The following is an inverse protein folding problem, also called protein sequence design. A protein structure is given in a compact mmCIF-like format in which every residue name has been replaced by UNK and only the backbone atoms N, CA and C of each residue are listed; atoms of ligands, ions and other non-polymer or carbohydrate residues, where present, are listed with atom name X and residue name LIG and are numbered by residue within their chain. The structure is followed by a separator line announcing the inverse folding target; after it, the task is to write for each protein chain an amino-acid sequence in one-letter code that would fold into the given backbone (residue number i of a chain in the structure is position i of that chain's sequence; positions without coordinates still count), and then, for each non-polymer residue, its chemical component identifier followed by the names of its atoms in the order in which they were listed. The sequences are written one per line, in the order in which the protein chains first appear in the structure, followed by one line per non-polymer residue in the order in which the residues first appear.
data_IF_726893235748
#
_entry.id   IF_726893235748
#
_cell.length_a   1.000
_cell.length_b   1.000
_cell.length_c   1.000
_cell.angle_alpha   90.00
_cell.angle_beta   90.00
_cell.angle_gamma   90.00
#
_symmetry.space_group_name_H-M   'P 1'
#
loop_
_entity.id
_entity.type
_entity.pdbx_description
1 polymer ?
#
# COMPACT_ATOMS: atom_id res chain seq x y z
N UNK A 1 43.17 -22.49 29.19
CA UNK A 1 42.19 -22.99 30.00
C UNK A 1 40.83 -22.30 29.96
N UNK A 2 40.03 -22.66 29.69
CA UNK A 2 38.67 -21.62 29.58
C UNK A 2 37.92 -20.83 30.93
N UNK A 3 36.96 -19.91 31.36
CA UNK A 3 36.12 -19.08 30.37
C UNK A 3 36.05 -18.20 31.13
N UNK A 4 35.45 -17.06 29.82
CA UNK A 4 33.91 -16.32 29.54
C UNK A 4 32.85 -15.89 30.58
N UNK A 5 32.28 -15.07 30.38
CA UNK A 5 30.88 -14.68 30.54
C UNK A 5 31.08 -13.20 31.48
N UNK A 6 30.66 -12.08 31.69
CA UNK A 6 29.44 -11.60 30.85
C UNK A 6 29.76 -9.79 30.80
N UNK A 7 29.61 -8.91 29.60
CA UNK A 7 28.68 -8.82 28.22
C UNK A 7 27.72 -7.73 29.47
N UNK A 8 27.47 -6.44 29.06
CA UNK A 8 26.56 -5.79 28.06
C UNK A 8 27.45 -4.25 27.83
N UNK A 9 27.45 -3.93 26.71
CA UNK A 9 27.82 -2.54 26.18
C UNK A 9 26.88 -1.96 25.66
N UNK A 10 26.54 -0.18 26.01
CA UNK A 10 25.72 0.56 25.90
C UNK A 10 25.53 1.37 24.58
N UNK A 11 25.38 -0.06 23.39
CA UNK A 11 25.81 0.16 21.53
C UNK A 11 24.35 0.01 20.89
N UNK A 12 23.61 -0.18 21.54
CA UNK A 12 22.24 -0.83 20.61
C UNK A 12 21.26 0.28 20.94
N UNK A 13 21.29 1.29 20.31
CA UNK A 13 19.95 2.20 20.59
C UNK A 13 20.33 3.60 19.29
N UNK A 14 21.08 3.26 18.78
CA UNK A 14 21.40 4.65 17.46
C UNK A 14 21.77 3.85 15.91
N UNK A 15 20.82 3.27 16.17
CA UNK A 15 21.05 2.27 14.45
C UNK A 15 20.16 2.06 13.50
N UNK A 16 18.65 3.01 13.65
CA UNK A 16 17.36 2.02 13.66
C UNK A 16 16.69 3.52 12.70
N UNK A 17 17.48 4.54 11.86
CA UNK A 17 17.22 5.42 11.49
C UNK A 17 17.53 5.65 10.09
N UNK A 18 17.90 4.90 9.50
CA UNK A 18 18.19 4.20 7.98
C UNK A 18 18.33 3.06 7.21
N UNK A 19 16.97 2.66 6.75
CA UNK A 19 16.29 2.40 5.67
C UNK A 19 15.16 2.34 5.04
N UNK A 20 15.09 3.91 4.70
CA UNK A 20 14.18 4.41 3.99
C UNK A 20 14.82 3.81 2.66
N UNK A 21 14.92 2.30 2.46
CA UNK A 21 15.17 1.39 1.41
C UNK A 21 13.95 1.13 0.62
N UNK A 22 13.79 1.99 -0.85
CA UNK A 22 12.71 1.38 -1.82
C UNK A 22 12.98 0.06 -2.13
N UNK A 23 11.65 -0.56 -1.24
CA UNK A 23 11.76 -2.01 -1.40
C UNK A 23 11.44 -2.68 -2.96
N UNK A 24 11.23 -1.82 -3.55
CA UNK A 24 10.93 -2.03 -5.52
C UNK A 24 12.38 -1.55 -6.12
N UNK A 25 13.24 -2.94 -6.08
CA UNK A 25 14.59 -2.66 -7.09
C UNK A 25 14.00 -2.18 -8.43
N UNK A 26 14.03 -1.36 -8.90
CA UNK A 26 13.71 -0.59 -10.06
C UNK A 26 15.06 -0.96 -11.25
N UNK A 27 15.42 -2.10 -11.57
CA UNK A 27 16.21 -3.13 -12.12
C UNK A 27 15.56 -2.88 -13.52
N UNK A 28 14.11 -2.23 -13.95
CA UNK A 28 13.91 -1.83 -15.23
C UNK A 28 12.93 -0.69 -15.43
N UNK A 29 13.10 0.19 -15.97
CA UNK A 29 13.07 1.65 -16.11
C UNK A 29 11.61 1.46 -15.97
N UNK A 30 11.05 2.00 -14.48
CA UNK A 30 9.64 2.76 -13.90
C UNK A 30 9.46 3.82 -14.44
N UNK A 31 8.61 3.96 -15.30
CA UNK A 31 8.49 5.23 -16.17
C UNK A 31 7.10 6.16 -15.73
N UNK A 32 7.82 6.35 -14.51
CA UNK A 32 6.39 7.16 -13.16
C UNK A 32 5.57 7.65 -14.14
N UNK A 33 5.94 8.86 -14.93
CA UNK A 33 4.90 10.05 -15.66
C UNK A 33 3.84 9.28 -16.59
N UNK A 34 4.23 8.10 -17.22
CA UNK A 34 3.90 7.30 -17.78
C UNK A 34 2.45 6.31 -17.16
N UNK A 35 2.91 5.61 -16.09
CA UNK A 35 2.45 4.93 -15.46
C UNK A 35 0.89 5.98 -14.25
N UNK A 36 1.20 6.91 -14.07
CA UNK A 36 0.45 7.83 -13.54
C UNK A 36 -0.73 8.32 -14.94
N UNK A 37 -0.62 8.59 -15.93
CA UNK A 37 -1.00 9.35 -17.27
C UNK A 37 -2.00 7.65 -17.67
N UNK A 38 -1.68 6.62 -17.41
CA UNK A 38 -2.02 5.84 -17.74
C UNK A 38 -3.49 5.51 -16.49
N UNK A 39 -3.08 5.23 -15.30
CA UNK A 39 -3.83 5.22 -14.44
C UNK A 39 -5.19 6.36 -13.83
N UNK A 40 -5.02 7.64 -14.29
CA UNK A 40 -5.44 8.83 -14.58
C UNK A 40 -6.75 8.49 -15.30
N UNK A 41 -6.81 7.83 -16.22
CA UNK A 41 -7.73 7.19 -17.14
C UNK A 41 -8.71 6.12 -16.11
N UNK A 42 -8.85 5.91 -15.39
CA UNK A 42 -9.56 5.14 -14.22
C UNK A 42 -10.18 5.69 -13.24
N UNK A 43 -11.26 6.97 -13.41
CA UNK A 43 -11.75 7.50 -12.62
C UNK A 43 -12.73 6.58 -11.71
N UNK A 44 -13.16 7.07 -10.26
CA UNK A 44 -14.32 6.64 -9.32
C UNK A 44 -13.56 6.79 -8.04
N UNK A 45 -14.43 7.17 -6.69
CA UNK A 45 -14.05 6.66 -5.70
C UNK A 45 -13.18 8.09 -4.90
N UNK A 46 -12.04 7.85 -3.96
CA UNK A 46 -11.54 8.91 -3.67
C UNK A 46 -10.78 8.39 -2.26
N UNK A 47 -9.62 8.87 -1.66
CA UNK A 47 -8.71 8.47 -0.90
C UNK A 47 -8.93 9.77 -0.08
N UNK A 48 -9.35 9.51 1.73
CA UNK A 48 -9.84 10.95 1.59
C UNK A 48 -8.65 10.69 3.37
N UNK A 49 -8.33 11.99 3.83
CA UNK A 49 -7.20 11.80 4.93
C UNK A 49 -7.60 12.87 6.14
N UNK A 50 -8.12 12.58 6.97
CA UNK A 50 -8.12 13.02 8.31
C UNK A 50 -6.67 12.98 9.28
N UNK A 51 -6.39 14.27 9.40
CA UNK A 51 -4.83 14.36 11.01
C UNK A 51 -5.65 15.00 11.93
N UNK A 52 -5.88 13.79 12.99
CA UNK A 52 -6.23 14.42 14.26
C UNK A 52 -5.48 14.96 15.47
N UNK A 53 -5.63 15.84 16.31
CA UNK A 53 -4.61 16.88 17.08
C UNK A 53 -3.79 15.30 17.79
N UNK A 54 -4.52 14.65 18.55
CA UNK A 54 -3.91 12.90 19.42
C UNK A 54 -2.63 12.72 18.52
N UNK A 55 -2.72 12.87 17.06
CA UNK A 55 -1.12 12.17 16.53
C UNK A 55 -2.10 10.63 15.79
N UNK A 56 -3.51 10.82 16.00
CA UNK A 56 -4.15 9.79 15.06
C UNK A 56 -4.41 10.23 13.37
N UNK A 57 -3.87 9.89 12.74
CA UNK A 57 -4.27 10.17 11.15
C UNK A 57 -5.86 8.77 11.07
N UNK A 58 -6.89 9.28 9.87
CA UNK A 58 -7.43 8.57 9.81
C UNK A 58 -7.57 8.34 7.98
N UNK A 59 -7.68 6.88 7.28
CA UNK A 59 -7.43 7.51 5.92
C UNK A 59 -8.55 6.83 5.74
N UNK A 60 -9.46 6.85 4.74
CA UNK A 60 -11.01 6.68 4.00
C UNK A 60 -10.79 6.44 2.45
N UNK A 61 -11.05 4.77 2.30
CA UNK A 61 -11.20 4.27 1.22
C UNK A 61 -12.64 4.63 1.04
N UNK A 62 -12.81 5.66 -0.62
CA UNK A 62 -13.98 6.03 -0.66
C UNK A 62 -14.65 5.79 -2.00
N UNK A 63 -14.84 4.66 -1.88
CA UNK A 63 -15.76 3.69 -3.49
C UNK A 63 -16.40 3.06 -3.21
N UNK A 64 -17.88 3.43 -2.65
CA UNK A 64 -19.11 2.63 -2.16
C UNK A 64 -19.42 1.53 -2.81
N UNK A 65 -19.21 2.49 -3.84
CA UNK A 65 -20.35 1.84 -5.01
C UNK A 65 -19.95 0.01 -5.66
N UNK A 66 -18.70 0.01 -5.43
CA UNK A 66 -17.64 -0.83 -6.26
C UNK A 66 -17.06 -1.70 -4.99
N UNK A 67 -17.39 -1.39 -3.80
CA UNK A 67 -16.94 -2.05 -2.26
C UNK A 67 -15.38 -1.89 -1.75
N UNK A 68 -15.29 -0.32 -2.43
CA UNK A 68 -14.20 0.20 -2.21
C UNK A 68 -12.99 -0.01 -2.77
N UNK A 69 -13.16 -0.50 -3.94
CA UNK A 69 -12.25 -1.16 -4.78
C UNK A 69 -11.26 -0.12 -5.19
N UNK A 70 -9.80 -0.26 -5.81
CA UNK A 70 -9.20 0.91 -5.91
C UNK A 70 -8.83 0.80 -7.55
N UNK A 71 -9.73 2.51 -8.04
CA UNK A 71 -9.67 2.90 -9.23
C UNK A 71 -8.37 3.23 -9.73
N UNK A 72 -7.57 3.61 -10.59
CA UNK A 72 -6.25 4.17 -10.95
C UNK A 72 -6.46 5.73 -10.33
N UNK A 73 -7.25 6.54 -10.13
CA UNK A 73 -6.49 7.67 -9.58
C UNK A 73 -6.97 7.74 -7.90
N UNK A 74 -7.56 6.47 -7.18
CA UNK A 74 -7.38 6.37 -5.87
C UNK A 74 -6.16 5.31 -5.79
N UNK A 75 -5.73 4.99 -6.39
CA UNK A 75 -4.13 4.61 -6.33
C UNK A 75 -2.83 6.08 -6.37
N UNK A 76 -3.23 6.44 -7.21
CA UNK A 76 -2.21 8.34 -7.53
C UNK A 76 -2.70 8.92 -6.09
N UNK A 77 -4.12 9.15 -5.55
CA UNK A 77 -4.36 9.54 -4.58
C UNK A 77 -3.51 8.82 -3.19
N UNK A 78 -3.45 7.97 -3.37
CA UNK A 78 -2.75 6.94 -1.94
C UNK A 78 -1.33 7.47 -1.77
N UNK A 79 -1.18 7.27 -3.37
CA UNK A 79 0.91 7.56 -3.54
C UNK A 79 0.76 9.18 -2.66
N UNK A 80 0.02 9.94 -2.97
CA UNK A 80 -0.14 11.56 -2.59
C UNK A 80 -0.12 11.20 -0.87
N UNK A 81 -1.28 10.67 -0.87
CA UNK A 81 -1.25 10.41 0.88
C UNK A 81 -0.15 9.69 1.52
N UNK A 82 0.06 8.78 1.28
CA UNK A 82 1.47 8.20 1.85
C UNK A 82 2.74 9.27 1.51
N UNK A 83 3.23 10.11 0.90
CA UNK A 83 3.90 11.03 0.89
C UNK A 83 3.56 12.28 1.96
N UNK A 84 2.27 12.77 1.66
CA UNK A 84 2.04 13.84 3.24
C UNK A 84 2.28 12.87 4.38
N UNK A 85 2.08 11.67 4.53
CA UNK A 85 2.18 11.21 5.91
C UNK A 85 3.38 10.85 6.25
N UNK A 86 4.76 10.54 5.44
CA UNK A 86 6.05 10.45 5.29
C UNK A 86 6.73 12.18 6.08
N UNK A 87 6.25 12.80 5.69
CA UNK A 87 5.92 13.94 6.03
C UNK A 87 5.65 14.63 7.50
N UNK A 88 4.93 13.67 8.03
CA UNK A 88 3.54 14.31 8.66
C UNK A 88 4.90 13.90 10.45
N UNK A 89 5.23 14.95 11.37
CA UNK A 89 5.86 14.61 12.04
C UNK A 89 5.17 14.60 13.62
N UNK A 90 4.33 14.65 13.32
CA UNK A 90 3.32 14.42 14.69
C UNK A 90 2.41 13.27 14.35
N UNK A 91 2.52 12.69 13.75
CA UNK A 91 1.92 11.42 13.57
C UNK A 91 2.19 10.13 14.72
N UNK A 92 1.42 9.46 15.45
CA UNK A 92 1.74 8.71 16.06
C UNK A 92 0.98 6.84 15.49
N UNK A 93 -0.21 7.40 14.94
CA UNK A 93 -0.88 5.73 14.14
C UNK A 93 -1.18 6.32 13.01
N UNK A 94 -2.04 5.46 12.08
CA UNK A 94 -2.71 5.37 11.15
C UNK A 94 -3.93 4.76 11.09
N UNK A 95 -4.88 4.79 11.42
CA UNK A 95 -5.96 4.04 10.55
C UNK A 95 -6.75 4.03 9.19
N UNK A 96 -6.10 2.97 8.73
CA UNK A 96 -6.99 3.21 7.65
C UNK A 96 -8.33 2.08 7.30
N UNK A 97 -9.98 2.72 6.98
CA UNK A 97 -10.73 1.94 6.82
C UNK A 97 -11.87 2.46 5.65
N UNK A 98 -12.42 1.14 4.88
CA UNK A 98 -13.78 2.11 3.55
C UNK A 98 -14.53 2.68 4.37
N UNK A 99 -14.88 3.28 3.42
CA UNK A 99 -16.55 3.65 3.54
C UNK A 99 -17.32 3.19 3.57
N UNK A 100 -18.74 3.27 4.37
CA UNK A 100 -19.74 2.40 4.89
C UNK A 100 -19.14 0.86 5.13
N UNK A 101 -19.97 0.17 4.73
CA UNK A 101 -20.17 -1.20 5.06
C UNK A 101 -19.18 -2.25 4.97
N UNK A 102 -18.12 -1.73 4.05
CA UNK A 102 -17.06 -2.99 3.30
C UNK A 102 -15.06 -2.27 4.02
N UNK A 103 -14.38 -2.80 3.97
CA UNK A 103 -13.35 -2.81 3.96
C UNK A 103 -13.14 -2.01 2.66
N UNK A 104 -12.33 -2.92 1.47
CA UNK A 104 -12.09 -2.77 0.17
C UNK A 104 -12.06 -4.03 -0.44
N UNK A 105 -12.19 -4.20 -1.42
CA UNK A 105 -12.66 -5.45 -2.40
C UNK A 105 -11.25 -5.60 -3.09
N UNK A 106 -9.97 -4.67 -3.30
CA UNK A 106 -9.12 -5.26 -3.77
C UNK A 106 -9.24 -4.11 -5.36
N UNK A 107 -8.47 -4.48 -6.17
CA UNK A 107 -8.34 -3.42 -7.46
C UNK A 107 -9.29 -3.56 -8.27
N UNK A 108 -9.98 -2.07 -8.96
CA UNK A 108 -10.97 -2.35 -9.60
C UNK A 108 -11.11 -3.11 -11.06
N UNK A 109 -11.39 -3.92 -11.32
CA UNK A 109 -11.61 -4.58 -12.50
C UNK A 109 -11.34 -3.92 -13.86
N UNK A 110 -11.83 -2.81 -14.04
CA UNK A 110 -11.69 -1.92 -15.24
C UNK A 110 -10.60 -1.05 -15.45
N UNK A 111 -9.85 -1.07 -14.68
CA UNK A 111 -8.34 -0.70 -13.87
C UNK A 111 -7.18 -1.77 -14.61
N UNK A 112 -7.34 -3.46 -13.98
CA UNK A 112 -6.71 -4.04 -14.19
C UNK A 112 -6.95 -4.75 -15.82
N UNK A 113 -8.28 -4.67 -16.29
CA UNK A 113 -8.18 -5.35 -17.71
C UNK A 113 -7.43 -4.48 -18.63
N UNK A 114 -7.49 -2.99 -18.25
CA UNK A 114 -6.23 -2.12 -19.44
C UNK A 114 -5.25 -2.08 -18.62
N UNK A 115 -4.64 -2.43 -17.81
CA UNK A 115 -3.31 -2.44 -17.75
C UNK A 115 -2.93 -3.74 -17.96
N UNK A 116 -3.78 -4.76 -18.23
CA UNK A 116 -3.07 -5.80 -18.73
C UNK A 116 -2.98 -5.88 -20.27
N UNK A 117 -3.14 -4.88 -21.04
CA UNK A 117 -3.65 -4.95 -22.49
C UNK A 117 -2.11 -4.45 -23.10
N UNK A 118 -1.54 -3.84 -22.26
CA UNK A 118 -0.35 -3.28 -22.65
C UNK A 118 1.20 -4.13 -22.17
N UNK A 119 2.00 -4.76 -22.73
CA UNK A 119 3.11 -5.46 -22.22
C UNK A 119 4.38 -4.32 -20.88
N UNK A 120 3.04 -4.23 -19.61
CA UNK A 120 3.16 -2.90 -18.57
C UNK A 120 3.52 -4.14 -17.51
N UNK A 121 4.56 -3.86 -16.77
CA UNK A 121 5.15 -4.22 -15.24
C UNK A 121 4.10 -4.61 -14.88
N UNK A 122 2.67 -4.59 -14.34
CA UNK A 122 2.07 -5.44 -13.27
C UNK A 122 1.34 -6.52 -13.78
N UNK A 123 1.69 -7.31 -14.71
CA UNK A 123 1.81 -8.55 -15.04
C UNK A 123 2.94 -9.48 -14.07
N UNK A 124 4.40 -8.81 -14.02
CA UNK A 124 5.38 -9.19 -12.88
C UNK A 124 4.84 -9.52 -11.64
N UNK A 125 4.16 -8.10 -11.14
CA UNK A 125 3.67 -8.37 -9.90
C UNK A 125 2.67 -8.97 -9.30
N UNK A 126 1.67 -9.54 -9.79
CA UNK A 126 0.60 -10.15 -9.75
C UNK A 126 0.15 -11.71 -10.26
N UNK A 127 1.74 -11.63 -10.82
CA UNK A 127 1.53 -13.17 -11.44
C UNK A 127 1.75 -14.63 -9.86
N UNK A 128 1.94 -14.04 -8.98
CA UNK A 128 1.10 -15.06 -7.91
C UNK A 128 -0.03 -15.26 -7.66
N UNK A 129 -0.76 -14.13 -7.76
CA UNK A 129 -2.55 -14.50 -7.44
C UNK A 129 -3.20 -14.87 -8.85
N UNK A 130 -2.76 -15.13 -10.12
CA UNK A 130 -3.29 -15.96 -11.10
C UNK A 130 -3.08 -17.62 -11.02
N UNK A 131 -1.97 -18.08 -9.93
CA UNK A 131 -2.13 -19.63 -9.57
C UNK A 131 -2.67 -20.01 -8.12
N UNK A 132 -4.32 -19.67 -8.35
CA UNK A 132 -4.90 -19.46 -7.42
C UNK A 132 -5.06 -20.55 -6.11
N UNK A 133 -4.29 -20.98 -5.40
CA UNK A 133 -4.16 -22.07 -4.87
C UNK A 133 -3.94 -21.64 -3.17
N UNK A 134 -3.62 -20.20 -2.67
CA UNK A 134 -3.01 -19.99 -1.53
C UNK A 134 -4.10 -18.78 -0.84
N UNK A 135 -4.44 -17.43 -1.45
CA UNK A 135 -5.31 -16.70 -1.06
C UNK A 135 -7.27 -16.78 -0.62
N UNK A 136 -7.41 -17.95 -1.98
CA UNK A 136 -8.88 -18.23 -2.17
C UNK A 136 -9.51 -19.20 -0.32
N UNK A 137 -8.45 -19.55 0.18
CA UNK A 137 -9.17 -20.84 0.79
C UNK A 137 -9.14 -19.99 2.59
N UNK A 138 -9.19 -19.12 2.90
CA UNK A 138 -8.92 -18.27 4.04
C UNK A 138 -10.46 -17.42 4.69
N UNK A 139 -11.34 -17.30 3.63
CA UNK A 139 -12.23 -16.35 3.57
C UNK A 139 -13.52 -17.08 3.75
N UNK A 140 -13.71 -18.65 3.67
CA UNK A 140 -15.08 -19.55 3.87
C UNK A 140 -15.01 -20.50 4.56
N UNK A 141 -13.91 -20.59 6.08
CA UNK A 141 -14.09 -21.44 6.99
C UNK A 141 -13.54 -20.41 8.55
N UNK A 142 -14.83 -18.99 8.47
CA UNK A 142 -14.73 -19.00 10.29
C UNK A 142 -16.65 -18.41 9.94
N UNK A 143 -17.32 -19.59 9.87
CA UNK A 143 -18.81 -19.22 10.74
C UNK A 143 -18.53 -21.17 11.31
#
# INVERSE_FOLDING_TARGET
MAKSLLTTSLSARTKLLQTGVSLYNTSHGFHEEEVKKILEQFPGGSIDLQKNQNGIGILTLNNPNKMNAFSGVMMLQLLERVIELENWTEGKGLIVHGAKNTFCSGSDLNAVKALSTSETTVDKCCSGSRLGNGWRSRIYYSM
#
